data_IF_155414392813
#
_entry.id   IF_155414392813
#
_cell.length_a   1.000
_cell.length_b   1.000
_cell.length_c   1.000
_cell.angle_alpha   90.00
_cell.angle_beta   90.00
_cell.angle_gamma   90.00
#
_symmetry.space_group_name_H-M   'P 1'
#
loop_
_entity.id
_entity.type
_entity.pdbx_description
1 polymer ?
#
# COMPACT_ATOMS: atom_id res chain seq x y z
N UNK A 1 0.86 12.16 -20.95
CA UNK A 1 -0.02 11.68 -22.09
C UNK A 1 -0.22 10.49 -22.44
N UNK A 2 0.14 9.79 -21.84
CA UNK A 2 -0.30 7.80 -22.17
C UNK A 2 -2.09 8.22 -21.95
N UNK A 3 -2.23 8.27 -20.63
CA UNK A 3 -3.72 8.65 -20.34
C UNK A 3 -4.46 9.86 -21.05
N UNK A 4 -3.98 10.36 -21.47
CA UNK A 4 -4.91 11.57 -22.48
C UNK A 4 -5.22 11.21 -23.83
N UNK A 5 -4.25 9.72 -24.03
CA UNK A 5 -4.55 8.79 -25.43
C UNK A 5 -5.43 7.48 -24.89
N UNK A 6 -6.36 7.81 -23.73
CA UNK A 6 -6.72 6.75 -23.18
C UNK A 6 -6.09 5.71 -22.59
N UNK A 7 -5.01 5.32 -22.88
CA UNK A 7 -4.16 4.66 -21.85
C UNK A 7 -4.37 4.02 -20.39
N UNK A 8 -4.20 3.26 -19.81
CA UNK A 8 -4.27 2.43 -18.79
C UNK A 8 -2.96 2.70 -17.95
N UNK A 9 -3.39 2.34 -16.24
CA UNK A 9 -2.24 1.49 -15.98
C UNK A 9 -2.80 0.38 -15.86
N UNK A 10 -1.53 -0.51 -15.87
CA UNK A 10 -1.55 -1.89 -15.48
C UNK A 10 -0.86 -2.46 -14.65
N UNK A 11 -0.77 -2.73 -13.41
CA UNK A 11 0.24 -3.40 -12.45
C UNK A 11 0.22 -4.68 -11.88
N UNK A 12 1.69 -5.25 -11.80
CA UNK A 12 1.77 -6.52 -12.20
C UNK A 12 2.21 -6.89 -10.80
N UNK A 13 1.76 -7.99 -10.29
CA UNK A 13 2.76 -8.42 -8.94
C UNK A 13 1.93 -10.16 -9.09
N UNK A 14 3.28 -10.98 -8.84
CA UNK A 14 3.41 -12.23 -9.19
C UNK A 14 3.46 -12.77 -7.83
N UNK A 15 4.12 -12.61 -6.66
CA UNK A 15 4.01 -13.10 -5.57
C UNK A 15 3.11 -11.89 -4.52
N UNK A 16 2.81 -12.63 -3.35
CA UNK A 16 1.89 -12.46 -2.49
C UNK A 16 2.18 -10.67 -2.27
N UNK A 17 3.55 -10.36 -1.66
CA UNK A 17 4.05 -8.65 -1.88
C UNK A 17 3.73 -7.97 -2.36
N UNK A 18 3.90 -8.57 -4.02
CA UNK A 18 4.27 -7.30 -4.88
C UNK A 18 2.34 -7.49 -5.44
N UNK A 19 1.73 -8.54 -5.16
CA UNK A 19 0.16 -8.25 -5.51
C UNK A 19 -0.12 -7.02 -4.38
N UNK A 20 0.17 -7.19 -3.28
CA UNK A 20 -0.78 -5.76 -2.35
C UNK A 20 -0.49 -4.54 -3.34
N UNK A 21 1.25 -4.22 -3.54
CA UNK A 21 1.35 -3.22 -4.29
C UNK A 21 0.74 -3.02 -5.56
N UNK A 22 0.49 -3.74 -6.57
CA UNK A 22 -0.51 -3.63 -7.79
C UNK A 22 -1.49 -3.39 -7.47
N UNK A 23 -2.71 -3.76 -6.60
CA UNK A 23 -3.37 -3.80 -5.98
C UNK A 23 -3.60 -2.39 -5.45
N UNK A 24 -2.54 -2.10 -4.57
CA UNK A 24 -2.60 -0.65 -4.15
C UNK A 24 -2.35 0.58 -5.11
N UNK A 25 -1.61 0.01 -5.99
CA UNK A 25 -1.20 1.58 -6.93
C UNK A 25 -2.78 1.86 -7.89
N UNK A 26 -2.91 0.49 -7.99
CA UNK A 26 -4.70 0.64 -8.58
C UNK A 26 -5.49 1.46 -8.30
N UNK A 27 -6.01 1.27 -7.12
CA UNK A 27 -6.51 1.55 -6.34
C UNK A 27 -6.82 3.27 -6.30
N UNK A 28 -5.42 3.64 -5.75
CA UNK A 28 -4.84 4.91 -5.72
C UNK A 28 -5.42 5.84 -7.06
N UNK A 29 -5.05 4.92 -8.24
CA UNK A 29 -5.68 5.61 -9.51
C UNK A 29 -7.27 5.82 -9.65
N UNK A 30 -7.29 5.06 -9.33
CA UNK A 30 -9.07 4.30 -9.79
C UNK A 30 -10.06 5.50 -8.28
N UNK A 31 -9.40 5.71 -7.77
CA UNK A 31 -10.32 6.19 -6.10
C UNK A 31 -9.37 7.01 -5.48
N UNK A 32 -8.95 8.31 -6.38
CA UNK A 32 -7.81 9.01 -5.90
C UNK A 32 -8.50 9.71 -4.04
N UNK A 33 -7.75 9.35 -3.03
CA UNK A 33 -8.09 9.99 -1.63
C UNK A 33 -8.39 11.35 -1.34
N UNK A 34 -8.10 12.56 -2.82
CA UNK A 34 -8.27 13.71 -2.96
C UNK A 34 -9.42 14.07 -3.64
N UNK A 35 -10.54 14.75 -2.84
CA UNK A 35 -11.96 15.28 -3.62
C UNK A 35 -11.68 16.22 -4.50
N UNK A 36 -12.36 15.94 -5.75
CA UNK A 36 -12.04 16.36 -6.61
C UNK A 36 -11.31 15.88 -7.99
N UNK A 37 -10.60 14.94 -7.24
CA UNK A 37 -9.76 14.15 -8.13
C UNK A 37 -9.99 13.21 -9.41
N UNK A 38 -9.81 13.32 -10.79
CA UNK A 38 -10.68 12.34 -11.51
C UNK A 38 -9.90 10.82 -11.56
N UNK A 39 -10.79 9.65 -11.70
CA UNK A 39 -10.72 8.31 -11.35
C UNK A 39 -10.03 8.49 -12.68
N UNK A 40 -8.71 7.82 -12.56
CA UNK A 40 -8.15 7.38 -13.61
C UNK A 40 -7.89 6.20 -13.71
N UNK A 41 -7.84 5.35 -15.39
CA UNK A 41 -8.35 3.62 -15.73
C UNK A 41 -7.24 2.97 -14.79
N UNK A 42 -7.42 2.07 -14.20
CA UNK A 42 -6.23 1.40 -13.24
C UNK A 42 -6.59 -0.14 -13.53
N UNK A 43 -5.83 -1.25 -13.59
CA UNK A 43 -6.12 -2.29 -13.07
C UNK A 43 -4.93 -3.33 -12.37
N UNK A 44 -5.24 -4.28 -11.57
CA UNK A 44 -4.26 -5.15 -11.20
C UNK A 44 -4.06 -6.21 -11.94
N UNK A 45 -3.00 -6.63 -12.14
CA UNK A 45 -2.88 -8.35 -12.67
C UNK A 45 -2.22 -8.92 -12.12
N UNK A 46 -2.81 -10.15 -10.99
CA UNK A 46 -2.12 -11.13 -10.38
C UNK A 46 -1.91 -12.24 -10.92
N UNK A 47 -0.98 -12.85 -10.04
CA UNK A 47 -0.89 -14.86 -10.29
C UNK A 47 -2.48 -15.27 -10.34
N UNK A 48 -3.28 -14.33 -9.55
CA UNK A 48 -5.05 -15.40 -8.97
C UNK A 48 -5.32 -15.13 -10.50
N UNK A 49 -4.87 -14.48 -11.34
CA UNK A 49 -5.96 -14.67 -12.65
C UNK A 49 -5.38 -15.57 -13.84
N UNK A 50 -4.10 -16.33 -13.20
CA UNK A 50 -3.23 -16.70 -13.61
C UNK A 50 -2.34 -16.52 -14.00
N UNK A 51 -1.40 -17.13 -15.27
CA UNK A 51 -0.29 -16.61 -15.68
C UNK A 51 -0.15 -15.20 -16.08
N UNK A 52 0.81 -13.82 -15.86
CA UNK A 52 0.70 -12.87 -15.98
C UNK A 52 0.61 -12.34 -17.43
N UNK A 53 1.53 -13.13 -18.32
CA UNK A 53 1.87 -12.96 -19.43
C UNK A 53 0.73 -12.81 -20.45
N UNK A 54 -0.17 -13.83 -20.52
CA UNK A 54 -1.19 -13.97 -21.22
C UNK A 54 -2.69 -13.30 -20.65
N UNK A 55 -2.47 -12.92 -19.69
CA UNK A 55 -3.22 -12.19 -18.68
C UNK A 55 -3.00 -10.51 -19.45
N UNK A 56 -1.89 -9.90 -19.31
CA UNK A 56 -1.54 -8.62 -20.48
C UNK A 56 -1.86 -8.92 -21.69
N UNK A 57 -1.35 -10.14 -22.20
CA UNK A 57 -1.81 -10.08 -23.86
C UNK A 57 -3.49 -9.98 -24.07
N UNK A 58 -4.27 -10.11 -23.07
CA UNK A 58 -5.67 -9.79 -23.19
C UNK A 58 -6.14 -8.87 -23.27
N UNK A 59 -5.07 -7.93 -22.27
CA UNK A 59 -5.54 -6.39 -22.31
C UNK A 59 -4.97 -5.28 -22.49
N UNK A 60 -3.57 -5.68 -23.03
CA UNK A 60 -2.64 -4.44 -23.11
C UNK A 60 -2.71 -3.71 -24.82
N UNK A 61 -3.08 -2.72 -24.58
CA UNK A 61 -2.77 -1.88 -25.51
C UNK A 61 -1.45 -0.94 -25.59
N UNK A 62 -0.90 -0.25 -26.91
CA UNK A 62 0.05 0.20 -26.87
C UNK A 62 0.26 1.64 -26.12
N UNK A 63 -0.75 2.38 -25.98
CA UNK A 63 -0.75 3.38 -25.29
C UNK A 63 -1.07 3.18 -23.56
N UNK A 64 -0.90 1.80 -23.07
CA UNK A 64 -1.03 1.52 -21.61
C UNK A 64 0.08 1.74 -21.13
N UNK A 65 0.30 1.92 -19.71
CA UNK A 65 1.72 1.75 -18.83
C UNK A 65 1.56 0.59 -18.23
N UNK A 66 2.71 0.59 -18.30
CA UNK A 66 2.80 -1.09 -17.28
C UNK A 66 4.07 -1.02 -16.25
N UNK A 67 3.23 -1.16 -14.99
CA UNK A 67 4.19 -1.31 -13.74
C UNK A 67 4.53 -2.77 -13.44
N UNK A 68 5.59 -2.82 -12.94
CA UNK A 68 6.10 -4.36 -12.32
C UNK A 68 6.56 -4.30 -11.00
N UNK A 69 6.08 -5.06 -10.13
CA UNK A 69 6.52 -5.40 -9.19
C UNK A 69 7.41 -6.84 -8.50
N UNK A 70 7.96 -6.76 -7.33
CA UNK A 70 8.41 -8.05 -7.10
C UNK A 70 9.76 -8.71 -7.83
N UNK A 71 10.59 -7.36 -8.68
CA UNK A 71 11.03 -8.24 -9.45
C UNK A 71 12.59 -8.37 -8.28
N UNK A 72 13.06 -8.05 -7.25
CA UNK A 72 14.09 -8.25 -6.65
C UNK A 72 14.22 -10.09 -5.69
N UNK A 73 12.82 -10.54 -5.89
CA UNK A 73 13.16 -11.89 -4.95
C UNK A 73 13.50 -12.40 -6.08
N UNK A 74 14.18 -13.84 -5.76
CA UNK A 74 14.81 -14.48 -6.61
C UNK A 74 14.13 -15.75 -6.71
N UNK A 75 13.30 -16.39 -7.76
CA UNK A 75 12.31 -17.44 -8.39
C UNK A 75 11.37 -16.91 -9.28
N UNK A 76 10.00 -18.33 -9.49
CA UNK A 76 9.35 -18.14 -10.76
C UNK A 76 8.48 -16.42 -10.72
N UNK A 77 8.17 -16.08 -9.91
CA UNK A 77 7.26 -14.64 -9.65
C UNK A 77 8.19 -13.83 -10.17
N UNK A 78 8.86 -13.38 -9.82
CA UNK A 78 10.38 -12.05 -10.94
C UNK A 78 10.47 -12.40 -12.11
N UNK A 79 10.58 -13.64 -12.66
CA UNK A 79 11.06 -13.91 -13.65
C UNK A 79 9.57 -14.16 -14.49
N UNK A 80 8.39 -14.48 -13.86
CA UNK A 80 6.93 -14.26 -14.59
C UNK A 80 7.01 -12.73 -14.80
N UNK A 81 7.33 -11.96 -13.94
CA UNK A 81 6.87 -10.36 -14.32
C UNK A 81 7.29 -9.81 -15.19
N UNK A 82 8.73 -10.41 -14.96
CA UNK A 82 9.98 -9.25 -15.57
C UNK A 82 9.53 -10.27 -17.42
N UNK A 83 8.74 -11.19 -17.59
CA UNK A 83 8.21 -11.57 -18.71
C UNK A 83 7.15 -10.90 -19.35
N UNK A 84 6.53 -10.82 -18.69
CA UNK A 84 5.21 -9.60 -18.58
C UNK A 84 5.45 -8.58 -19.49
N UNK A 85 6.64 -7.71 -18.56
CA UNK A 85 7.19 -6.55 -18.77
C UNK A 85 7.87 -6.58 -20.54
N UNK A 86 8.32 -7.80 -20.66
CA UNK A 86 8.72 -7.82 -21.40
C UNK A 86 7.64 -8.01 -23.08
N UNK A 87 6.65 -8.44 -22.61
CA UNK A 87 5.64 -8.76 -23.48
C UNK A 87 4.80 -7.33 -23.86
N UNK A 88 5.21 -6.78 -22.49
CA UNK A 88 4.18 -5.33 -22.89
C UNK A 88 5.09 -3.96 -23.95
N UNK A 89 6.48 -4.12 -23.26
CA UNK A 89 7.33 -3.55 -24.06
C UNK A 89 7.30 -3.93 -25.57
N UNK A 90 6.99 -5.26 -25.93
CA UNK A 90 6.84 -5.61 -27.35
C UNK A 90 5.47 -5.38 -27.93
N UNK A 91 4.51 -4.89 -27.17
CA UNK A 91 3.16 -4.15 -27.51
C UNK A 91 3.31 -2.79 -27.76
N UNK A 92 4.31 -1.99 -27.50
CA UNK A 92 4.70 -0.21 -26.96
C UNK A 92 4.14 -0.35 -25.85
N UNK A 93 3.90 -0.41 -25.18
CA UNK A 93 3.08 0.03 -23.60
C UNK A 93 4.60 0.52 -23.31
N UNK A 94 4.47 1.90 -22.27
CA UNK A 94 5.43 2.17 -21.28
C UNK A 94 5.62 1.16 -20.11
N UNK A 95 6.72 1.07 -19.89
CA UNK A 95 7.03 -0.09 -18.75
C UNK A 95 8.04 0.54 -17.66
N UNK A 96 7.13 0.22 -16.44
CA UNK A 96 8.27 1.02 -15.27
C UNK A 96 8.18 -0.39 -14.61
N UNK A 97 9.61 -0.22 -14.21
CA UNK A 97 10.45 -1.57 -12.98
C UNK A 97 10.87 -1.11 -11.65
N UNK A 98 10.26 -1.85 -10.35
CA UNK A 98 10.63 -1.84 -9.49
C UNK A 98 11.21 -2.75 -9.04
N UNK A 99 13.00 -2.90 -8.78
CA UNK A 99 13.52 -3.89 -8.54
C UNK A 99 14.70 -3.77 -8.64
N UNK A 100 15.78 -4.78 -8.37
CA UNK A 100 17.47 -4.18 -8.58
C UNK A 100 17.43 -4.66 -10.09
N UNK A 101 18.53 -3.30 -10.56
CA UNK A 101 19.01 -3.19 -12.21
C UNK A 101 20.06 -4.99 -12.37
N UNK A 102 19.91 -5.73 -11.73
CA UNK A 102 20.76 -6.65 -12.55
C UNK A 102 20.14 -7.91 -13.19
N UNK A 103 18.99 -8.03 -13.86
CA UNK A 103 18.66 -9.24 -14.04
C UNK A 103 17.88 -9.19 -15.66
N UNK A 104 18.11 -7.81 -16.08
CA UNK A 104 18.41 -7.75 -17.68
C UNK A 104 19.41 -6.16 -18.33
N UNK A 105 20.56 -6.76 -18.42
CA UNK A 105 21.23 -5.33 -19.16
C UNK A 105 20.02 -4.75 -19.73
N UNK A 106 20.54 -3.23 -19.60
CA UNK A 106 19.71 -2.03 -19.90
C UNK A 106 19.95 -2.01 -21.88
N UNK A 107 20.97 -3.62 -22.81
CA UNK A 107 20.84 -3.71 -23.96
C UNK A 107 19.87 -4.27 -24.44
N UNK A 108 19.46 -5.15 -23.23
CA UNK A 108 18.05 -6.75 -23.73
C UNK A 108 16.38 -5.56 -23.76
N UNK A 109 16.54 -4.58 -23.42
CA UNK A 109 15.71 -3.57 -23.86
C UNK A 109 15.94 -2.32 -24.45
N UNK A 110 17.18 -2.12 -25.04
CA UNK A 110 17.56 -0.89 -25.25
C UNK A 110 16.74 -0.40 -26.67
N UNK A 111 15.95 -0.42 -26.75
CA UNK A 111 15.00 0.49 -28.22
C UNK A 111 13.67 1.40 -27.69
N UNK A 112 13.38 1.18 -26.60
CA UNK A 112 12.21 2.32 -26.41
C UNK A 112 12.33 3.12 -25.43
N UNK A 113 11.97 4.38 -25.89
CA UNK A 113 12.63 5.38 -24.86
C UNK A 113 11.40 5.62 -23.72
N UNK A 114 10.84 4.49 -23.59
CA UNK A 114 9.49 4.51 -22.59
C UNK A 114 9.96 3.09 -21.95
N UNK A 115 11.27 2.97 -21.14
CA UNK A 115 11.06 1.82 -20.04
C UNK A 115 12.26 2.41 -19.47
N UNK A 116 11.31 2.27 -18.01
CA UNK A 116 11.98 3.01 -16.70
C UNK A 116 12.20 2.05 -15.51
N UNK A 117 13.33 2.26 -14.91
CA UNK A 117 13.93 1.40 -14.50
C UNK A 117 14.30 2.59 -12.82
N UNK A 118 13.19 2.16 -11.74
CA UNK A 118 13.31 2.39 -9.58
C UNK A 118 13.91 1.18 -9.08
N UNK A 119 15.66 1.47 -8.72
CA UNK A 119 16.28 0.65 -8.23
C UNK A 119 16.35 1.36 -6.45
N UNK A 120 15.51 0.60 -5.60
CA UNK A 120 15.68 0.99 -4.40
C UNK A 120 17.20 0.91 -3.69
N UNK A 121 17.06 1.82 -3.24
CA UNK A 121 18.60 1.24 -2.39
C UNK A 121 18.78 0.91 -0.92
N UNK A 122 17.98 -0.29 -0.98
CA UNK A 122 18.41 -1.61 0.34
C UNK A 122 18.09 -2.92 -0.03
N UNK A 123 19.05 -3.22 1.00
CA UNK A 123 18.67 -5.14 0.60
C UNK A 123 17.77 -5.43 1.52
N UNK A 124 17.36 -4.95 2.08
CA UNK A 124 16.47 -5.10 3.27
C UNK A 124 14.88 -5.27 2.50
N UNK A 125 14.14 -6.52 2.42
CA UNK A 125 13.06 -6.43 1.72
C UNK A 125 12.05 -5.20 2.53
N UNK A 126 11.63 -5.27 3.30
CA UNK A 126 10.89 -4.75 3.80
C UNK A 126 10.95 -3.04 4.19
N UNK A 127 11.79 -2.48 4.33
CA UNK A 127 12.86 -1.21 3.32
C UNK A 127 12.43 -1.43 2.47
N UNK A 128 12.97 -2.10 1.23
CA UNK A 128 12.93 -2.26 -0.47
C UNK A 128 11.59 -1.56 -0.82
N UNK A 129 10.71 -2.28 -0.08
CA UNK A 129 9.18 -2.51 -0.05
C UNK A 129 8.21 -0.68 0.34
N UNK A 130 8.73 -0.40 1.17
CA UNK A 130 8.83 1.20 1.85
C UNK A 130 8.83 1.97 1.12
N UNK A 131 9.64 2.16 0.03
CA UNK A 131 11.07 2.77 -0.81
C UNK A 131 9.74 2.95 -2.20
N UNK A 132 9.71 1.23 -2.22
CA UNK A 132 8.29 1.34 -3.27
C UNK A 132 7.18 2.19 -3.49
N UNK A 133 6.75 1.97 -2.12
CA UNK A 133 5.60 2.57 -1.97
C UNK A 133 5.44 4.03 -1.87
N UNK A 134 6.39 4.66 -1.61
CA UNK A 134 6.67 6.04 -1.61
C UNK A 134 7.02 6.47 -2.91
N UNK A 135 7.69 5.33 -3.73
CA UNK A 135 7.59 6.11 -5.04
C UNK A 135 6.94 6.19 -6.00
N UNK A 136 5.66 4.98 -5.81
CA UNK A 136 4.40 4.90 -6.47
C UNK A 136 3.31 6.09 -5.84
N UNK A 137 3.45 6.38 -4.94
CA UNK A 137 2.57 7.76 -4.29
C UNK A 137 3.14 8.42 -4.69
N UNK A 138 4.35 9.35 -4.69
CA UNK A 138 5.05 9.99 -5.74
C UNK A 138 4.87 10.27 -7.14
N UNK A 139 4.78 9.33 -7.45
CA UNK A 139 4.04 9.17 -9.09
C UNK A 139 2.82 9.35 -9.08
N UNK A 140 1.73 8.44 -8.53
CA UNK A 140 0.57 8.84 -8.41
C UNK A 140 0.21 10.38 -8.32
N UNK A 141 1.02 11.03 -7.01
CA UNK A 141 0.64 13.10 -6.91
C UNK A 141 1.07 13.42 -7.98
N UNK A 142 1.86 13.39 -8.80
CA UNK A 142 2.53 13.75 -10.13
C UNK A 142 1.55 13.84 -11.21
N UNK A 143 1.48 12.82 -11.41
CA UNK A 143 0.42 12.41 -12.59
C UNK A 143 -0.57 13.31 -12.41
N UNK A 144 -1.80 13.06 -11.37
CA UNK A 144 -2.35 14.00 -11.24
C UNK A 144 -2.32 15.30 -11.30
N UNK A 145 -1.64 15.55 -10.63
CA UNK A 145 -0.67 17.45 -10.91
C UNK A 145 -0.80 17.66 -12.37
N UNK A 146 0.32 17.06 -12.61
CA UNK A 146 0.24 17.46 -14.68
C UNK A 146 -1.18 17.13 -15.25
N UNK A 147 -2.06 15.89 -14.83
CA UNK A 147 -2.94 15.63 -15.60
C UNK A 147 -4.12 17.02 -15.54
N UNK A 148 -4.45 17.91 -14.36
CA UNK A 148 -4.84 18.77 -14.20
C UNK A 148 -4.25 20.28 -15.04
N UNK A 149 -2.92 20.33 -14.63
CA UNK A 149 -2.32 21.43 -15.74
C UNK A 149 -1.87 20.65 -16.97
N UNK A 150 -2.53 19.83 -17.74
CA UNK A 150 -2.42 19.47 -19.45
C UNK A 150 -1.63 20.72 -20.01
N UNK A 151 -1.95 22.05 -20.15
CA UNK A 151 -1.57 23.36 -20.06
C UNK A 151 0.17 23.55 -20.45
N UNK A 152 0.67 22.76 -19.61
CA UNK A 152 2.26 22.77 -19.22
C UNK A 152 2.53 22.11 -20.10
N UNK A 153 2.48 20.79 -20.75
CA UNK A 153 3.04 19.30 -21.37
C UNK A 153 2.32 19.66 -22.85
N UNK A 154 1.04 20.04 -23.37
CA UNK A 154 0.63 20.55 -24.81
C UNK A 154 0.70 21.81 -25.17
N UNK A 155 1.67 22.97 -24.74
CA UNK A 155 1.38 23.83 -25.22
C UNK A 155 -0.04 24.80 -25.54
N UNK A 156 0.33 26.19 -25.18
CA UNK A 156 -0.94 27.19 -24.69
C UNK A 156 -2.29 26.67 -25.98
N UNK A 157 -2.56 25.39 -26.61
CA UNK A 157 -4.08 25.05 -27.07
C UNK A 157 -5.33 25.04 -26.46
N UNK A 158 -5.33 24.37 -24.88
CA UNK A 158 -6.35 24.10 -24.29
C UNK A 158 -6.50 24.77 -23.45
N UNK A 159 -7.11 25.75 -23.71
CA UNK A 159 -8.18 26.19 -22.55
C UNK A 159 -9.52 25.53 -22.13
N UNK A 160 -9.21 24.53 -21.09
CA UNK A 160 -10.38 24.17 -20.08
C UNK A 160 -10.45 24.35 -18.40
N UNK A 161 -11.09 25.36 -18.27
CA UNK A 161 -11.53 25.51 -16.97
C UNK A 161 -11.50 24.32 -16.01
N UNK A 162 -10.59 24.09 -14.98
CA UNK A 162 -10.69 22.82 -13.98
C UNK A 162 -10.99 23.28 -12.58
N UNK A 163 -11.54 23.19 -11.79
CA UNK A 163 -10.88 23.57 -10.36
C UNK A 163 -9.82 23.46 -9.80
N UNK A 164 -9.01 23.95 -9.64
CA UNK A 164 -7.48 23.79 -9.22
C UNK A 164 -7.29 23.76 -7.46
N UNK A 165 -8.77 24.08 -6.97
CA UNK A 165 -8.71 23.94 -5.56
C UNK A 165 -8.12 22.50 -4.59
N UNK A 166 -8.26 21.16 -5.13
CA UNK A 166 -7.33 20.05 -4.95
C UNK A 166 -6.10 20.04 -5.54
N UNK A 167 -5.32 20.89 -6.26
CA UNK A 167 -4.40 20.66 -6.89
C UNK A 167 -3.16 21.61 -5.93
N UNK A 168 -4.07 22.74 -5.51
CA UNK A 168 -3.03 23.76 -4.52
C UNK A 168 -2.60 22.78 -3.26
N UNK A 169 -3.30 21.93 -2.63
CA UNK A 169 -3.12 21.44 -1.83
C UNK A 169 -1.56 20.43 -1.53
N UNK A 170 -1.32 20.13 -3.03
CA UNK A 170 -0.42 19.12 -2.91
C UNK A 170 0.45 19.54 -3.71
N UNK A 171 0.52 20.46 -4.68
CA UNK A 171 1.39 21.61 -5.02
C UNK A 171 1.13 23.39 -4.73
N UNK A 172 1.22 23.61 -4.08
CA UNK A 172 0.75 25.58 -2.95
C UNK A 172 1.87 26.65 -4.65
N UNK A 173 2.17 25.93 -5.33
CA UNK A 173 2.92 26.89 -6.26
C UNK A 173 2.69 26.68 -7.66
N UNK A 174 1.93 25.68 -7.92
CA UNK A 174 1.48 25.62 -9.33
C UNK A 174 0.47 26.71 -9.24
N UNK A 175 0.28 27.69 -10.27
CA UNK A 175 -0.90 28.73 -10.53
C UNK A 175 -1.05 28.48 -12.15
N UNK A 176 -2.10 29.34 -12.15
CA UNK A 176 -3.25 28.61 -13.49
C UNK A 176 -2.27 29.13 -14.77
N UNK A 177 -1.09 30.14 -14.67
CA UNK A 177 -0.54 31.38 -15.33
C UNK A 177 0.79 30.75 -15.73
N UNK A 178 1.38 29.48 -15.46
CA UNK A 178 2.59 29.16 -15.15
C UNK A 178 2.83 28.56 -16.81
N UNK A 179 3.23 29.14 -17.29
CA UNK A 179 3.85 28.78 -18.33
C UNK A 179 5.52 28.07 -18.46
N UNK A 180 6.02 28.14 -17.90
CA UNK A 180 7.67 28.22 -17.69
C UNK A 180 7.92 26.63 -17.11
N UNK A 181 7.98 25.78 -18.08
CA UNK A 181 8.16 24.16 -18.12
C UNK A 181 9.10 24.32 -16.91
N UNK A 182 10.63 24.66 -17.17
CA UNK A 182 11.78 24.06 -16.50
C UNK A 182 11.30 24.54 -15.08
N UNK A 183 10.95 26.08 -14.71
CA UNK A 183 10.66 26.24 -13.55
C UNK A 183 9.62 25.47 -12.79
N UNK A 184 8.73 24.75 -13.40
CA UNK A 184 7.80 24.17 -13.14
C UNK A 184 8.50 22.32 -12.44
N UNK A 185 9.45 22.24 -13.21
CA UNK A 185 10.53 20.63 -13.09
C UNK A 185 11.21 21.27 -11.72
N UNK A 186 11.91 22.50 -11.63
CA UNK A 186 12.44 22.84 -9.97
C UNK A 186 11.82 22.77 -9.06
N UNK A 187 10.53 23.42 -9.30
CA UNK A 187 9.56 22.73 -7.80
C UNK A 187 8.98 21.86 -7.80
N UNK A 188 8.64 21.27 -8.47
CA UNK A 188 8.39 19.86 -8.71
C UNK A 188 9.30 19.07 -8.14
N UNK A 189 10.66 19.09 -8.39
CA UNK A 189 11.73 18.55 -7.66
C UNK A 189 12.10 19.02 -6.19
N UNK A 190 11.79 20.17 -5.89
CA UNK A 190 11.93 20.53 -4.62
C UNK A 190 10.72 20.17 -3.90
N UNK A 191 9.75 19.99 -4.35
CA UNK A 191 8.75 19.47 -3.44
C UNK A 191 9.03 17.69 -3.04
N UNK A 192 9.22 17.02 -4.04
CA UNK A 192 9.74 15.63 -4.25
C UNK A 192 11.05 15.37 -2.69
N UNK A 193 11.73 16.58 -2.78
CA UNK A 193 12.86 16.28 -1.96
C UNK A 193 12.10 16.91 -0.22
N UNK A 194 10.99 17.37 -0.41
CA UNK A 194 10.57 18.15 0.81
C UNK A 194 9.88 16.76 1.32
N UNK A 195 8.96 16.10 0.82
CA UNK A 195 8.31 14.95 0.85
C UNK A 195 8.40 13.84 1.32
N UNK A 196 9.73 13.37 0.78
CA UNK A 196 11.06 12.55 1.19
C UNK A 196 11.45 13.24 2.51
N UNK A 197 12.23 13.99 2.84
CA UNK A 197 12.13 14.54 4.16
C UNK A 197 10.79 14.29 5.28
N UNK A 198 9.90 15.13 4.75
CA UNK A 198 8.52 14.54 5.49
C UNK A 198 8.24 13.38 6.03
N UNK A 199 8.38 12.20 5.25
CA UNK A 199 8.20 10.80 5.60
C UNK A 199 9.33 10.39 6.15
N UNK A 200 10.75 10.71 6.13
CA UNK A 200 11.46 9.96 6.77
C UNK A 200 11.13 10.50 8.43
N UNK A 201 10.95 11.84 9.12
CA UNK A 201 10.58 11.95 10.00
C UNK A 201 9.23 11.58 10.32
N UNK A 202 8.17 11.68 10.24
CA UNK A 202 6.87 10.97 10.06
C UNK A 202 7.51 9.54 10.46
N UNK A 203 7.82 8.69 9.64
CA UNK A 203 8.07 7.27 10.01
C UNK A 203 8.98 7.56 11.34
N UNK A 204 10.12 7.97 11.38
CA UNK A 204 10.35 7.92 12.52
C UNK A 204 9.93 8.38 13.79
N UNK A 205 8.85 9.46 13.85
CA UNK A 205 8.11 9.95 14.51
C UNK A 205 7.07 8.40 15.33
N UNK A 206 6.65 8.32 13.99
CA UNK A 206 5.23 7.02 14.64
C UNK A 206 6.24 6.02 15.10
N UNK A 207 7.63 5.87 14.88
CA UNK A 207 7.97 4.38 15.20
C UNK A 207 8.60 4.98 16.92
N UNK A 208 8.77 5.92 16.96
CA UNK A 208 9.46 6.64 18.75
C UNK A 208 8.48 6.41 19.40
N UNK A 209 7.33 7.11 18.80
CA UNK A 209 5.98 7.26 20.31
C UNK A 209 5.25 6.40 19.72
N UNK A 210 5.55 5.43 19.01
CA UNK A 210 4.43 4.19 19.17
C UNK A 210 5.23 2.70 19.82
N UNK A 211 6.73 2.80 19.75
CA UNK A 211 7.68 2.08 20.29
C UNK A 211 7.03 0.55 21.51
N UNK A 212 6.31 1.65 22.86
CA UNK A 212 6.03 0.74 23.98
C UNK A 212 4.57 0.00 23.46
N UNK A 213 3.92 0.49 22.33
CA UNK A 213 2.53 0.18 22.31
C UNK A 213 3.08 -1.25 21.00
N UNK A 214 3.99 -1.12 19.87
CA UNK A 214 4.49 -1.84 19.32
C UNK A 214 5.03 -3.10 19.58
N UNK A 215 5.70 -3.10 21.01
CA UNK A 215 6.64 -3.72 22.14
C UNK A 215 5.22 -5.36 22.56
N UNK A 216 4.33 -3.80 23.19
CA UNK A 216 3.27 -5.00 23.90
C UNK A 216 1.92 -5.48 22.95
N UNK A 217 2.22 -5.03 21.57
CA UNK A 217 1.33 -5.56 20.61
C UNK A 217 2.27 -6.95 20.06
N UNK A 218 3.16 -6.50 19.68
CA UNK A 218 4.44 -8.12 19.34
C UNK A 218 4.25 -9.18 20.47
N UNK A 219 4.10 -8.83 21.91
CA UNK A 219 3.99 -9.65 22.62
C UNK A 219 2.69 -10.28 22.75
N UNK A 220 1.60 -9.76 22.23
CA UNK A 220 0.28 -10.02 22.33
C UNK A 220 -0.20 -11.14 21.01
N UNK A 221 0.72 -10.95 19.73
CA UNK A 221 1.09 -11.72 18.55
C UNK A 221 1.56 -13.13 19.14
N UNK A 222 2.95 -12.75 19.81
CA UNK A 222 3.28 -13.92 20.29
C UNK A 222 2.63 -14.74 21.04
N UNK A 223 1.99 -14.37 22.00
CA UNK A 223 1.26 -15.31 22.84
C UNK A 223 0.11 -15.69 22.06
N UNK A 224 -0.12 -15.30 21.00
CA UNK A 224 -1.75 -15.72 20.27
C UNK A 224 -1.07 -17.01 18.98
N UNK A 225 0.05 -16.67 18.51
CA UNK A 225 0.62 -17.99 18.00
C UNK A 225 1.30 -18.92 18.99
N UNK A 226 2.04 -18.77 19.63
CA UNK A 226 1.98 -20.06 20.61
C UNK A 226 1.01 -20.60 21.45
N UNK A 227 0.13 -19.65 21.76
CA UNK A 227 -1.14 -20.86 21.87
C UNK A 227 -1.97 -21.38 20.68
N UNK A 228 -1.40 -21.57 19.44
CA UNK A 228 -2.19 -21.89 18.06
C UNK A 228 -3.34 -21.10 17.42
N UNK A 229 -3.13 -19.95 18.12
CA UNK A 229 -3.83 -18.66 17.35
C UNK A 229 -3.81 -17.60 16.06
N UNK A 230 -4.40 -16.93 15.36
CA UNK A 230 -4.07 -16.17 14.43
C UNK A 230 -4.46 -14.86 14.44
N UNK A 231 -3.70 -14.27 13.44
CA UNK A 231 -4.07 -12.66 13.31
C UNK A 231 -5.46 -12.67 11.95
N UNK A 232 -6.11 -11.84 12.25
CA UNK A 232 -6.92 -11.23 11.54
C UNK A 232 -7.17 -10.05 10.94
N UNK A 233 -6.46 -9.87 9.79
CA UNK A 233 -6.34 -8.45 9.35
C UNK A 233 -7.42 -7.46 8.44
N UNK A 234 -8.04 -6.43 8.62
CA UNK A 234 -8.43 -5.74 7.86
C UNK A 234 -8.35 -4.22 7.72
N UNK A 235 -9.05 -3.71 6.52
CA UNK A 235 -8.56 -2.41 6.39
C UNK A 235 -9.33 -1.85 5.09
N UNK A 236 -9.73 -0.42 4.34
CA UNK A 236 -10.04 -0.46 3.77
C UNK A 236 -9.37 0.46 1.94
N UNK A 237 -9.67 0.09 1.20
CA UNK A 237 -8.70 0.67 0.28
C UNK A 237 -7.24 0.97 0.49
N UNK A 238 -6.64 1.61 -0.06
CA UNK A 238 -5.55 1.24 0.61
C UNK A 238 -4.81 0.50 2.18
N UNK A 239 -5.33 1.04 2.88
CA UNK A 239 -5.77 0.12 4.42
C UNK A 239 -5.61 -1.78 3.90
N UNK A 240 -6.66 -1.60 3.03
CA UNK A 240 -6.94 -3.34 2.89
C UNK A 240 -5.57 -3.56 2.10
N UNK A 241 -4.63 -2.96 1.15
CA UNK A 241 -3.41 -3.55 0.99
C UNK A 241 -2.21 -4.12 1.61
N UNK A 242 -2.64 -3.04 3.31
CA UNK A 242 -1.83 -3.29 4.42
C UNK A 242 -2.14 -4.05 4.57
N UNK A 243 -3.18 -4.82 5.25
CA UNK A 243 -3.36 -5.96 5.97
C UNK A 243 -3.41 -6.92 5.33
N UNK A 244 -3.08 -6.98 3.64
CA UNK A 244 -2.99 -7.75 2.37
C UNK A 244 -1.52 -8.40 2.97
N UNK A 245 -0.29 -7.10 2.71
CA UNK A 245 0.71 -7.06 2.96
C UNK A 245 1.34 -8.13 4.02
N UNK A 246 0.55 -7.26 5.68
CA UNK A 246 1.30 -8.26 7.03
C UNK A 246 0.69 -9.28 6.83
N UNK A 247 -0.42 -9.80 6.08
CA UNK A 247 -1.36 -11.42 6.06
C UNK A 247 0.13 -12.36 5.31
N UNK A 248 0.61 -11.48 4.21
CA UNK A 248 1.49 -11.98 3.29
C UNK A 248 3.11 -12.47 4.51
N UNK A 249 3.50 -11.40 4.65
CA UNK A 249 4.62 -11.36 5.59
C UNK A 249 4.51 -12.57 6.95
N UNK A 250 3.33 -12.61 7.42
CA UNK A 250 3.03 -13.55 8.33
C UNK A 250 3.21 -14.60 7.98
N UNK A 251 2.39 -15.13 6.84
CA UNK A 251 1.68 -16.38 5.97
C UNK A 251 3.54 -16.71 4.94
N UNK A 252 4.17 -15.95 4.42
CA UNK A 252 5.26 -15.90 3.54
C UNK A 252 6.62 -15.49 4.31
N UNK A 253 7.09 -15.33 5.37
CA UNK A 253 7.88 -14.49 5.67
C UNK A 253 9.05 -14.13 5.04
N UNK A 254 9.58 -12.29 4.48
CA UNK A 254 10.90 -11.90 4.00
C UNK A 254 11.75 -12.48 4.33
N UNK A 255 12.04 -13.25 5.70
CA UNK A 255 13.29 -13.12 6.29
C UNK A 255 13.27 -14.83 6.30
N UNK A 256 14.15 -15.81 5.72
CA UNK A 256 14.09 -17.22 5.33
C UNK A 256 13.86 -17.84 6.73
N UNK A 257 14.97 -17.46 8.05
CA UNK A 257 14.86 -17.75 9.03
C UNK A 257 13.70 -17.68 10.18
N UNK A 258 12.53 -16.91 9.67
CA UNK A 258 11.78 -16.92 10.46
C UNK A 258 10.48 -17.72 10.24
N UNK A 259 9.44 -18.39 11.26
CA UNK A 259 8.23 -18.85 10.79
C UNK A 259 7.28 -18.62 9.94
N UNK A 260 6.65 -19.30 9.00
CA UNK A 260 5.54 -18.74 9.09
C UNK A 260 4.13 -18.96 10.13
N UNK A 261 3.04 -17.95 10.23
CA UNK A 261 2.78 -17.59 11.07
C UNK A 261 1.19 -17.76 10.41
N UNK A 262 -0.14 -18.41 10.93
CA UNK A 262 -1.28 -18.13 10.92
C UNK A 262 -1.74 -16.85 10.72
N UNK A 263 -2.56 -16.58 9.93
CA UNK A 263 -2.98 -15.14 9.68
C UNK A 263 -3.85 -15.50 8.53
N UNK A 264 -5.27 -14.13 8.19
CA UNK A 264 -6.35 -14.17 7.64
C UNK A 264 -6.43 -12.98 6.94
N UNK A 265 -6.40 -12.84 5.61
CA UNK A 265 -6.60 -11.38 5.16
C UNK A 265 -8.29 -11.39 5.25
N UNK A 266 -8.76 -10.49 5.96
CA UNK A 266 -10.49 -10.36 5.62
C UNK A 266 -10.66 -9.07 4.46
N UNK A 267 -9.78 -9.42 3.94
CA UNK A 267 -10.42 -8.03 2.94
C UNK A 267 -9.90 -8.65 1.39
N UNK A 268 -9.81 -10.10 1.56
CA UNK A 268 -9.45 -10.89 -0.20
C UNK A 268 -10.54 -11.42 -0.49
N UNK A 269 -11.54 -11.86 0.45
CA UNK A 269 -12.94 -12.19 -0.03
C UNK A 269 -13.58 -11.64 -0.97
N UNK A 270 -13.56 -10.92 -2.15
CA UNK A 270 -14.62 -9.91 -2.65
C UNK A 270 -15.88 -10.77 -2.99
N UNK A 271 -16.43 -11.53 -3.15
CA UNK A 271 -17.94 -12.31 -3.11
C UNK A 271 -18.38 -12.02 -1.65
N UNK A 272 -17.14 -12.56 -0.46
CA UNK A 272 -18.05 -12.08 1.03
C UNK A 272 -18.43 -11.14 1.62
N UNK A 273 -17.60 -9.81 0.81
CA UNK A 273 -17.67 -8.37 1.04
C UNK A 273 -19.03 -7.91 0.46
N UNK A 274 -18.97 -8.38 -0.88
CA UNK A 274 -20.08 -7.83 -1.68
C UNK A 274 -21.38 -8.33 -1.33
N UNK A 275 -21.41 -9.74 -0.60
CA UNK A 275 -22.56 -10.37 -0.26
C UNK A 275 -23.43 -9.57 1.16
N UNK A 276 -22.15 -9.25 1.76
CA UNK A 276 -22.17 -8.74 3.48
C UNK A 276 -22.40 -7.21 2.78
N UNK A 277 -21.94 -6.27 2.30
CA UNK A 277 -22.40 -5.26 2.34
C UNK A 277 -23.83 -5.09 1.00
N UNK A 278 -24.00 -5.75 0.38
CA UNK A 278 -25.15 -5.80 0.12
C UNK A 278 -26.83 -6.11 0.55
N UNK A 279 -26.30 -7.20 1.36
CA UNK A 279 -27.53 -8.00 2.06
C UNK A 279 -28.01 -7.56 3.30
N UNK A 280 -26.70 -6.64 3.81
CA UNK A 280 -26.73 -6.16 5.80
C UNK A 280 -26.38 -4.85 5.81
N UNK A 281 -25.37 -5.02 5.13
CA UNK A 281 -24.35 -3.36 5.22
C UNK A 281 -23.08 -3.09 4.82
N UNK A 282 -23.03 -2.22 4.59
CA UNK A 282 -21.45 -1.82 4.35
C UNK A 282 -20.11 -1.67 5.63
N UNK A 283 -21.03 -1.71 6.81
CA UNK A 283 -20.51 -1.52 8.19
C UNK A 283 -20.23 -3.00 8.93
N UNK A 284 -20.95 -3.86 8.64
CA UNK A 284 -20.94 -5.12 8.86
C UNK A 284 -19.95 -6.31 8.27
N UNK A 285 -19.44 -5.60 6.81
CA UNK A 285 -18.30 -6.35 6.35
C UNK A 285 -17.34 -7.18 7.52
N UNK A 286 -16.55 -6.85 8.36
CA UNK A 286 -15.61 -7.16 8.84
C UNK A 286 -16.27 -7.92 10.45
N UNK A 287 -17.24 -7.41 10.62
CA UNK A 287 -17.98 -8.18 11.92
C UNK A 287 -18.33 -9.44 11.31
N UNK A 288 -18.90 -9.28 10.14
CA UNK A 288 -19.48 -10.68 10.05
C UNK A 288 -18.45 -12.04 9.84
N UNK A 289 -17.31 -11.44 9.10
CA UNK A 289 -15.83 -12.32 8.96
C UNK A 289 -15.49 -12.70 10.40
N UNK A 290 -15.05 -11.74 11.13
CA UNK A 290 -15.00 -11.88 12.90
C UNK A 290 -15.89 -12.86 13.45
N UNK A 291 -17.25 -12.74 13.58
CA UNK A 291 -18.46 -13.63 13.52
C UNK A 291 -18.15 -15.27 13.49
N UNK A 292 -17.47 -15.28 11.87
CA UNK A 292 -17.17 -16.44 11.07
C UNK A 292 -16.01 -17.13 11.71
N UNK A 293 -14.90 -16.20 11.66
CA UNK A 293 -13.66 -17.28 11.98
C UNK A 293 -12.88 -16.32 12.78
N UNK A 294 -13.40 -15.54 13.98
CA UNK A 294 -12.77 -14.80 15.14
C UNK A 294 -12.51 -16.47 16.26
N UNK A 295 -11.46 -16.54 16.90
CA UNK A 295 -11.75 -17.61 17.95
C UNK A 295 -11.16 -16.62 19.35
N UNK A 296 -11.52 -17.14 20.26
CA UNK A 296 -10.74 -16.62 21.63
C UNK A 296 -9.31 -16.77 21.56
N UNK A 297 -8.40 -16.09 21.91
CA UNK A 297 -7.07 -16.21 21.76
C UNK A 297 -6.57 -15.66 20.08
N UNK A 298 -7.15 -15.36 19.40
CA UNK A 298 -6.29 -14.91 18.23
C UNK A 298 -6.39 -13.63 18.34
N UNK A 299 -5.53 -12.52 17.32
CA UNK A 299 -5.94 -11.28 17.71
C UNK A 299 -6.22 -10.48 16.33
N UNK A 300 -7.04 -9.69 16.27
CA UNK A 300 -7.55 -8.51 14.96
C UNK A 300 -6.57 -7.61 14.84
N UNK A 301 -6.14 -7.16 13.89
CA UNK A 301 -5.42 -6.19 13.14
C UNK A 301 -5.96 -5.24 12.57
N UNK A 302 -6.75 -3.66 12.75
CA UNK A 302 -7.33 -3.19 11.80
C UNK A 302 -6.13 -2.15 10.84
N UNK A 303 -6.29 -1.82 9.88
CA UNK A 303 -5.61 -0.83 9.31
C UNK A 303 -6.81 0.25 8.85
N UNK A 304 -6.22 1.76 9.38
CA UNK A 304 -7.48 3.10 8.81
C UNK A 304 -6.24 3.91 8.81
N UNK A 305 -6.52 4.94 7.48
CA UNK A 305 -5.84 6.52 7.77
C UNK A 305 -7.01 7.40 8.86
N UNK A 306 -8.64 7.45 8.82
CA UNK A 306 -8.99 7.89 9.89
C UNK A 306 -9.45 7.72 11.13
N UNK A 307 -9.26 6.36 11.27
CA UNK A 307 -9.45 5.78 12.95
C UNK A 307 -11.06 5.87 13.03
N UNK A 308 -12.14 6.49 12.08
CA UNK A 308 -13.27 5.99 12.17
C UNK A 308 -14.44 5.36 11.08
N UNK A 309 -13.62 4.85 10.70
CA UNK A 309 -14.53 3.89 9.22
C UNK A 309 -15.62 2.77 10.22
N UNK A 310 -17.09 2.91 10.37
CA UNK A 310 -17.61 2.26 11.02
C UNK A 310 -17.71 0.69 10.81
N UNK A 311 -17.65 0.23 9.84
CA UNK A 311 -17.10 -1.68 9.46
C UNK A 311 -15.62 -2.03 10.22
N UNK A 312 -14.78 -0.97 10.13
CA UNK A 312 -13.90 -1.45 11.33
C UNK A 312 -13.89 -1.33 12.93
N UNK A 313 -14.33 -0.15 13.20
CA UNK A 313 -15.48 0.09 14.46
C UNK A 313 -15.78 -1.57 14.95
N UNK A 314 -17.13 -1.69 14.08
CA UNK A 314 -17.90 -3.02 14.34
C UNK A 314 -17.34 -4.32 14.33
N UNK A 315 -16.07 -4.13 13.24
CA UNK A 315 -15.06 -5.61 13.59
C UNK A 315 -13.74 -5.29 14.38
N UNK A 316 -13.69 -4.61 14.93
CA UNK A 316 -12.75 -4.82 16.55
C UNK A 316 -14.06 -4.96 17.82
N UNK A 317 -14.95 -4.25 17.54
CA UNK A 317 -16.05 -4.26 18.56
C UNK A 317 -16.52 -5.57 18.49
N UNK A 318 -17.00 -6.83 18.14
CA UNK A 318 -16.54 -7.94 17.62
C UNK A 318 -16.20 -8.61 18.43
N UNK A 319 -14.65 -8.44 17.77
CA UNK A 319 -13.21 -9.36 18.23
C UNK A 319 -12.97 -8.69 19.76
N UNK A 320 -13.37 -7.72 20.25
CA UNK A 320 -13.30 -7.90 21.52
C UNK A 320 -14.17 -8.33 22.41
N UNK A 321 -15.43 -8.71 22.04
CA UNK A 321 -16.73 -9.17 22.64
C UNK A 321 -15.92 -10.69 21.98
N UNK A 322 -15.14 -11.65 21.30
CA UNK A 322 -15.08 -12.62 21.35
C UNK A 322 -13.99 -12.45 22.16
N UNK A 323 -13.07 -11.91 22.89
CA UNK A 323 -12.21 -12.40 23.62
C UNK A 323 -10.84 -12.44 22.36
N UNK A 324 -11.16 -12.06 21.36
CA UNK A 324 -9.58 -12.03 20.81
C UNK A 324 -8.72 -10.09 20.72
N UNK A 325 -7.44 -10.35 20.78
CA UNK A 325 -6.45 -9.54 21.04
C UNK A 325 -7.02 -8.54 20.21
N UNK A 326 -7.16 -6.66 20.19
CA UNK A 326 -7.32 -6.40 19.23
C UNK A 326 -6.20 -5.09 19.16
N UNK A 327 -5.36 -4.84 17.65
CA UNK A 327 -4.28 -4.14 17.38
C UNK A 327 -4.98 -3.20 16.64
N UNK A 328 -4.67 -1.43 16.47
CA UNK A 328 -5.01 -1.00 14.88
C UNK A 328 -4.12 0.28 15.04
N UNK A 329 -3.75 0.29 14.06
CA UNK A 329 -2.70 1.11 12.85
C UNK A 329 -3.77 2.17 12.30
N UNK A 330 -3.47 3.53 12.91
CA UNK A 330 -4.69 4.80 12.56
C UNK A 330 -3.63 5.67 12.28
N UNK A 331 -4.59 6.69 11.41
CA UNK A 331 -3.80 8.30 11.45
C UNK A 331 -4.20 9.20 11.73
N UNK A 332 -4.19 10.70 11.69
CA UNK A 332 -4.74 11.70 11.96
C UNK A 332 -4.21 11.50 13.64
N UNK A 333 -5.26 11.97 14.44
CA UNK A 333 -5.16 11.93 15.99
C UNK A 333 -5.77 10.53 16.52
N UNK A 334 -5.95 9.24 15.74
CA UNK A 334 -6.42 8.00 15.68
C UNK A 334 -7.44 8.18 15.88
N UNK A 335 -8.52 9.21 15.64
CA UNK A 335 -10.28 9.31 15.20
C UNK A 335 -11.06 8.60 16.59
N UNK A 336 -12.13 8.12 16.01
CA UNK A 336 -12.97 7.26 17.00
C UNK A 336 -12.56 5.89 17.82
N UNK A 337 -11.24 5.41 16.99
CA UNK A 337 -10.67 4.04 17.17
C UNK A 337 -9.78 4.31 18.94
N UNK A 338 -9.23 5.74 18.43
CA UNK A 338 -8.80 6.14 19.91
C UNK A 338 -9.11 6.64 20.65
N UNK A 339 -10.30 7.70 20.68
CA UNK A 339 -10.86 8.39 21.46
C UNK A 339 -11.54 7.75 22.20
N UNK A 340 -12.17 6.73 21.43
CA UNK A 340 -13.54 5.34 22.18
C UNK A 340 -12.75 4.31 22.84
N UNK A 341 -11.30 4.19 23.04
CA UNK A 341 -10.28 3.02 23.19
C UNK A 341 -10.94 1.37 22.85
N UNK A 342 -11.16 1.61 21.31
CA UNK A 342 -11.72 0.58 20.17
C UNK A 342 -11.00 -0.70 20.36
N UNK A 343 -9.46 -0.64 20.54
CA UNK A 343 -8.80 -1.28 20.77
C UNK A 343 -7.60 -1.24 21.40
N UNK A 344 -6.95 -2.44 21.83
CA UNK A 344 -5.82 -3.01 23.20
C UNK A 344 -5.14 -2.30 22.72
N UNK A 345 -4.24 -2.10 21.82
CA UNK A 345 -3.39 -1.70 20.84
C UNK A 345 -3.12 -0.42 19.98
N UNK A 346 -2.99 1.22 20.38
CA UNK A 346 -3.16 1.72 18.76
C UNK A 346 -2.03 2.35 18.97
N UNK A 347 -1.27 2.14 17.69
CA UNK A 347 -0.14 3.38 17.19
C UNK A 347 -0.74 4.43 16.20
N UNK A 348 -0.66 5.24 16.20
CA UNK A 348 -0.72 6.32 15.55
C UNK A 348 0.64 7.38 14.48
N UNK A 349 0.04 7.22 13.61
CA UNK A 349 0.76 7.90 12.54
C UNK A 349 0.04 9.70 12.08
N UNK A 350 0.36 10.45 13.01
CA UNK A 350 0.35 11.81 12.61
C UNK A 350 0.63 12.41 11.94
N UNK A 351 -0.53 12.23 10.82
CA UNK A 351 -0.12 13.30 9.90
C UNK A 351 -1.40 13.77 8.79
N UNK A 352 -2.00 14.54 8.15
CA UNK A 352 -3.35 15.01 7.71
C UNK A 352 -2.73 14.16 6.14
N UNK A 353 -2.12 13.55 5.40
CA UNK A 353 -1.27 12.92 4.23
C UNK A 353 -2.12 11.89 4.09
N UNK A 354 -2.92 11.34 3.53
CA UNK A 354 -3.28 9.67 3.71
C UNK A 354 -2.06 8.99 3.20
N UNK A 355 -1.08 9.20 1.82
CA UNK A 355 -0.19 8.36 1.58
C UNK A 355 0.63 8.41 2.49
N UNK A 356 1.02 9.23 3.24
CA UNK A 356 1.81 9.44 4.40
C UNK A 356 1.86 8.29 5.26
N UNK A 357 0.80 8.79 5.85
CA UNK A 357 -0.17 7.45 6.78
C UNK A 357 0.31 6.37 6.39
N UNK A 358 -0.01 5.97 5.47
CA UNK A 358 -0.06 4.63 5.12
C UNK A 358 1.71 4.26 5.00
N UNK A 359 2.68 4.95 4.27
CA UNK A 359 3.44 4.63 4.32
C UNK A 359 4.46 4.65 5.69
N UNK A 360 4.11 5.40 6.69
CA UNK A 360 4.48 5.30 8.38
C UNK A 360 3.73 4.30 8.91
N UNK A 361 2.33 3.89 8.43
CA UNK A 361 1.87 2.60 9.08
C UNK A 361 2.75 1.34 8.14
N UNK A 362 3.01 0.83 7.15
CA UNK A 362 4.14 0.03 6.73
C UNK A 362 5.38 0.42 7.16
N UNK A 363 6.06 1.21 7.88
CA UNK A 363 7.23 0.95 8.74
C UNK A 363 6.71 0.08 10.09
N UNK A 364 5.76 0.97 10.42
CA UNK A 364 5.41 0.30 11.79
C UNK A 364 4.69 -1.47 11.45
N UNK A 365 4.13 -2.08 10.57
CA UNK A 365 3.60 -2.88 10.62
C UNK A 365 5.24 -4.00 10.28
N UNK A 366 5.60 -3.28 9.34
CA UNK A 366 7.01 -4.17 9.37
C UNK A 366 8.04 -4.37 10.64
N UNK A 367 8.11 -3.72 11.43
CA UNK A 367 9.20 -2.98 12.75
C UNK A 367 8.04 -4.44 13.77
N UNK A 368 6.88 -4.51 13.75
CA UNK A 368 5.66 -4.98 14.68
C UNK A 368 6.15 -6.46 14.20
N UNK A 369 6.42 -6.91 12.78
CA UNK A 369 6.54 -8.55 12.47
C UNK A 369 8.17 -8.64 13.15
N UNK A 370 8.95 -7.99 12.89
CA UNK A 370 10.02 -7.94 13.53
C UNK A 370 10.28 -7.97 15.04
N UNK A 371 9.72 -7.52 15.47
CA UNK A 371 9.46 -7.71 17.04
C UNK A 371 8.69 -8.96 17.71
N UNK A 372 8.24 -9.39 16.32
CA UNK A 372 7.30 -10.97 16.75
C UNK A 372 8.20 -12.21 16.85
N UNK A 373 9.41 -11.78 16.31
CA UNK A 373 10.69 -13.10 15.76
C UNK A 373 11.87 -12.64 16.66
N UNK A 374 11.86 -11.11 17.24
CA UNK A 374 12.88 -10.99 18.10
C UNK A 374 12.88 -11.57 19.39
N UNK A 375 14.24 -12.35 19.71
CA UNK A 375 14.58 -13.32 20.94
C UNK A 375 14.21 -12.36 22.04
N UNK A 376 13.03 -12.85 22.82
CA UNK A 376 12.93 -12.15 23.73
C UNK A 376 14.14 -12.36 25.03
N UNK A 377 14.28 -11.36 25.17
CA UNK A 377 15.79 -11.06 26.36
C UNK A 377 15.27 -11.76 27.73
N UNK A 378 16.17 -12.34 28.53
CA UNK A 378 15.97 -12.67 29.91
C UNK A 378 15.33 -11.80 30.84
N UNK A 379 15.39 -10.52 30.09
CA UNK A 379 14.61 -9.62 31.28
C UNK A 379 13.32 -9.15 30.58
N UNK A 380 12.60 -10.00 29.89
CA UNK A 380 11.06 -9.83 29.60
C UNK A 380 10.08 -9.94 30.55
N UNK A 381 9.27 -8.94 30.30
CA UNK A 381 8.24 -8.46 31.72
C UNK A 381 7.46 -9.74 31.44
N UNK A 382 7.93 -10.34 32.93
CA UNK A 382 7.61 -11.29 34.02
C UNK A 382 5.86 -11.58 33.63
N UNK A 383 5.15 -12.54 33.12
CA UNK A 383 3.74 -13.25 32.83
C UNK A 383 3.43 -11.97 34.52
N UNK A 384 2.69 -11.27 34.35
CA UNK A 384 2.19 -11.04 35.86
C UNK A 384 1.02 -11.89 36.14
N UNK A 385 1.32 -13.32 37.46
CA UNK A 385 0.73 -13.61 37.88
C UNK A 385 -0.86 -12.32 38.78
N UNK A 386 -1.59 -13.03 37.66
CA UNK A 386 -3.18 -12.66 38.65
C UNK A 386 -4.35 -12.69 37.07
#
# INVERSE_FOLDING_TARGET
ERFAREGRLIALGADPASRSDARHVSVEFVHPVIVGKRALPAIALTAEGGPLGPQLESVAGADDIVIGFGLAEPGGAAAETESALRTAARRGCMTIRFGPGGATSPETLAGSQDDWLFEPPSEDPSIRQELVETLYHLLWELVHVFFDHRGLLEGRSARAVHDTGASSFLYPFLSEGEDDLDAVLADVEASVLMKSAEIGELRRQTLIEGAVTLEAAAARLRQAFDSGGRVLAFGNGGSATDAMDVVADFRLPPVAAWPSRRALDLTEDTPIITAVANDIGVEEIFQRQVIAHGREGDVALAFSTSGGSENLIEGLAEARRRGLGTIAMVGYDGGRITADALADHVIVSRSQNIPRIQEAQASAYHLLRELVEAPVGPDGPAAGSR
#
